data_IF_945099507630
#
_entry.id   IF_945099507630
#
_cell.length_a   1.000
_cell.length_b   1.000
_cell.length_c   1.000
_cell.angle_alpha   90.00
_cell.angle_beta   90.00
_cell.angle_gamma   90.00
#
_symmetry.space_group_name_H-M   'P 1'
#
loop_
_entity.id
_entity.type
_entity.pdbx_description
1 polymer ?
#
# COMPACT_ATOMS: atom_id res chain seq x y z
N UNK A 1 18.69 7.63 31.24
CA UNK A 1 17.55 6.27 30.98
C UNK A 1 17.87 6.16 28.77
N UNK A 2 17.85 4.54 29.08
CA UNK A 2 17.89 3.86 27.88
C UNK A 2 16.29 3.99 27.45
N UNK A 3 16.45 4.77 26.39
CA UNK A 3 15.21 3.98 25.86
C UNK A 3 15.33 2.76 25.27
N UNK A 4 14.37 2.08 25.65
CA UNK A 4 14.30 0.41 24.90
C UNK A 4 13.23 0.71 23.89
N UNK A 5 14.21 0.67 22.36
CA UNK A 5 13.72 0.28 20.96
C UNK A 5 13.01 -1.24 21.60
N UNK A 6 11.43 -1.10 22.01
CA UNK A 6 10.96 -1.80 21.53
C UNK A 6 11.20 -3.08 20.30
N UNK A 7 11.57 -4.20 20.91
CA UNK A 7 11.94 -5.51 20.24
C UNK A 7 10.78 -5.70 19.02
N UNK A 8 10.90 -4.74 18.24
CA UNK A 8 10.28 -5.18 16.42
C UNK A 8 11.12 -6.14 15.71
N UNK A 9 11.80 -6.88 16.49
CA UNK A 9 12.84 -7.39 15.95
C UNK A 9 11.99 -9.37 16.29
N UNK A 10 11.35 -10.07 15.54
CA UNK A 10 10.93 -11.26 15.69
C UNK A 10 12.51 -11.68 14.69
N UNK A 11 13.21 -12.89 15.53
CA UNK A 11 14.49 -12.84 15.48
C UNK A 11 14.92 -13.09 13.71
N UNK A 12 13.75 -13.26 13.15
CA UNK A 12 14.06 -14.12 11.49
C UNK A 12 13.57 -12.89 10.36
N UNK A 13 13.04 -11.82 10.93
CA UNK A 13 12.29 -11.03 10.23
C UNK A 13 11.06 -11.79 8.93
N UNK A 14 11.16 -12.40 9.74
CA UNK A 14 9.75 -13.32 9.03
C UNK A 14 8.37 -12.61 8.61
N UNK A 15 8.35 -11.20 9.42
CA UNK A 15 7.47 -10.58 8.82
C UNK A 15 7.49 -9.53 7.59
N UNK A 16 8.85 -9.64 7.07
CA UNK A 16 9.35 -8.97 5.94
C UNK A 16 8.87 -9.75 5.08
N UNK A 17 9.13 -10.56 5.35
CA UNK A 17 8.70 -11.99 3.55
C UNK A 17 6.87 -11.77 3.48
N UNK A 18 6.28 -11.60 4.05
CA UNK A 18 4.87 -11.18 3.78
C UNK A 18 4.53 -9.89 3.59
N UNK A 19 5.09 -9.23 3.98
CA UNK A 19 4.78 -7.52 4.16
C UNK A 19 5.14 -6.92 2.73
N UNK A 20 6.55 -7.42 2.49
CA UNK A 20 7.52 -6.88 0.96
C UNK A 20 6.62 -7.07 -0.04
N UNK A 21 5.44 -8.00 -0.30
CA UNK A 21 4.47 -8.05 -1.92
C UNK A 21 3.31 -7.17 -1.86
N UNK A 22 2.99 -6.06 -0.70
CA UNK A 22 2.58 -5.10 -0.60
C UNK A 22 3.29 -3.96 -0.66
N UNK A 23 4.79 -3.67 0.07
CA UNK A 23 5.25 -2.50 -0.31
C UNK A 23 5.50 -2.41 -1.73
N UNK A 24 5.96 -3.53 -2.33
CA UNK A 24 6.63 -3.58 -3.53
C UNK A 24 5.32 -3.06 -4.38
N UNK A 25 4.16 -3.97 -4.30
CA UNK A 25 3.18 -3.58 -5.23
C UNK A 25 2.28 -1.88 -4.79
N UNK A 26 2.44 -1.46 -3.79
CA UNK A 26 2.08 -0.45 -3.83
C UNK A 26 3.00 0.61 -4.40
N UNK A 27 4.34 1.29 -4.51
CA UNK A 27 5.48 1.17 -5.16
C UNK A 27 4.73 1.16 -6.25
N UNK A 28 4.68 0.00 -6.97
CA UNK A 28 4.25 -0.20 -8.33
C UNK A 28 2.99 0.62 -8.89
N UNK A 29 2.11 0.14 -8.28
CA UNK A 29 0.63 1.68 -8.40
C UNK A 29 1.12 2.87 -8.52
N UNK A 30 1.45 3.16 -7.19
CA UNK A 30 2.55 4.51 -7.19
C UNK A 30 3.14 5.31 -8.20
N UNK A 31 3.66 4.38 -8.68
CA UNK A 31 4.46 4.51 -10.18
C UNK A 31 3.70 5.04 -10.74
N UNK A 32 3.02 4.04 -11.31
CA UNK A 32 2.19 3.99 -12.57
C UNK A 32 0.83 5.00 -12.76
N UNK A 33 0.18 4.68 -11.43
CA UNK A 33 -0.87 6.50 -11.38
C UNK A 33 -0.28 7.37 -12.02
N UNK A 34 1.17 7.69 -11.53
CA UNK A 34 2.24 9.12 -11.72
C UNK A 34 2.38 9.14 -13.32
N UNK A 35 2.76 8.25 -13.45
CA UNK A 35 3.54 7.80 -15.04
C UNK A 35 2.73 7.36 -16.35
N UNK A 36 1.18 6.89 -16.31
CA UNK A 36 0.63 6.30 -16.85
C UNK A 36 0.68 6.74 -18.65
N UNK A 37 0.38 7.67 -18.74
CA UNK A 37 0.17 8.12 -19.82
C UNK A 37 1.83 8.34 -20.76
N UNK A 38 2.76 8.15 -19.76
CA UNK A 38 4.55 7.91 -20.60
C UNK A 38 4.86 7.03 -20.71
N UNK A 39 4.10 5.93 -19.67
CA UNK A 39 4.36 4.61 -20.07
C UNK A 39 3.63 4.05 -21.26
N UNK A 40 2.40 4.41 -21.60
CA UNK A 40 2.01 3.91 -22.73
C UNK A 40 2.63 4.78 -23.93
N UNK A 41 3.36 5.65 -23.91
CA UNK A 41 4.53 6.09 -24.78
C UNK A 41 5.79 4.59 -24.99
N UNK A 42 6.14 4.73 -23.52
CA UNK A 42 7.30 3.86 -23.61
C UNK A 42 6.91 2.33 -24.25
N UNK A 43 5.55 1.79 -23.99
CA UNK A 43 4.79 0.40 -24.59
C UNK A 43 5.10 1.09 -25.87
N UNK A 44 4.54 1.91 -26.86
CA UNK A 44 4.29 2.25 -28.13
C UNK A 44 5.73 1.69 -28.61
N UNK A 45 6.70 2.13 -27.86
CA UNK A 45 7.79 2.15 -28.70
C UNK A 45 8.61 0.98 -28.44
N UNK A 46 7.83 0.16 -27.77
CA UNK A 46 8.59 -1.70 -27.26
C UNK A 46 8.63 -1.74 -26.15
N UNK A 47 8.98 -0.95 -24.96
CA UNK A 47 9.54 -1.39 -23.68
C UNK A 47 8.47 -1.95 -22.91
N UNK A 48 9.24 -3.18 -22.96
CA UNK A 48 7.67 -4.22 -21.76
C UNK A 48 7.89 -3.82 -20.12
N UNK A 49 9.30 -3.66 -19.74
CA UNK A 49 9.57 -3.06 -18.36
C UNK A 49 10.23 -2.38 -18.11
N UNK A 50 9.70 -1.34 -16.82
CA UNK A 50 10.04 -0.31 -16.16
C UNK A 50 10.75 -0.61 -15.07
N UNK A 51 11.92 -0.40 -14.63
CA UNK A 51 12.34 -0.52 -13.32
C UNK A 51 12.91 0.79 -12.40
N UNK A 52 12.33 0.54 -11.13
CA UNK A 52 12.25 1.99 -10.35
C UNK A 52 13.38 1.46 -9.27
N UNK A 53 14.22 2.29 -8.52
CA UNK A 53 14.66 2.10 -7.32
C UNK A 53 14.27 1.14 -6.98
N UNK A 54 15.11 0.40 -6.28
CA UNK A 54 14.71 -0.95 -4.97
C UNK A 54 14.61 -2.52 -6.08
N UNK A 55 14.85 -2.46 -7.10
CA UNK A 55 14.72 -2.99 -8.23
C UNK A 55 13.69 -3.57 -8.41
N UNK A 56 12.53 -2.57 -8.63
CA UNK A 56 10.96 -2.90 -8.46
C UNK A 56 10.52 -2.91 -10.10
N UNK A 57 10.42 -3.70 -10.90
CA UNK A 57 9.83 -4.01 -12.10
C UNK A 57 8.44 -4.03 -12.35
N UNK A 58 8.32 -3.27 -12.99
CA UNK A 58 7.04 -2.59 -13.77
C UNK A 58 6.73 -3.44 -14.83
N UNK A 59 6.22 -4.60 -15.34
CA UNK A 59 5.76 -4.89 -16.91
C UNK A 59 4.74 -3.98 -16.91
N UNK A 60 4.71 -3.37 -18.24
CA UNK A 60 3.85 -2.52 -18.88
C UNK A 60 2.64 -3.06 -18.82
N UNK A 61 2.80 -4.42 -19.81
CA UNK A 61 1.55 -5.11 -20.39
C UNK A 61 0.45 -5.39 -19.38
N UNK A 62 0.88 -5.91 -18.21
CA UNK A 62 -0.02 -5.71 -16.80
C UNK A 62 -1.02 -4.63 -16.36
N UNK A 63 -0.50 -3.58 -16.75
CA UNK A 63 -1.23 -2.15 -16.46
C UNK A 63 -2.29 -1.59 -17.50
N UNK A 64 -3.06 -1.10 -17.18
CA UNK A 64 -3.81 -0.68 -18.15
C UNK A 64 -3.51 0.98 -18.73
N UNK A 65 -2.80 1.49 -19.76
CA UNK A 65 -2.13 2.80 -19.69
C UNK A 65 -2.56 3.24 -20.91
N UNK A 66 -3.96 3.24 -21.20
CA UNK A 66 -4.86 3.76 -22.51
C UNK A 66 -5.56 4.81 -21.34
N UNK A 67 -6.26 4.98 -20.21
CA UNK A 67 -6.81 5.77 -19.36
C UNK A 67 -6.12 7.51 -20.14
N UNK A 68 -7.41 8.13 -19.79
CA UNK A 68 -6.96 9.93 -19.40
C UNK A 68 -6.21 10.15 -17.84
N UNK A 69 -5.38 10.70 -17.94
CA UNK A 69 -4.54 10.76 -16.72
C UNK A 69 -5.74 11.29 -15.57
N UNK A 70 -6.75 11.81 -15.23
CA UNK A 70 -7.24 11.61 -13.97
C UNK A 70 -8.03 10.59 -14.06
N UNK A 71 -8.71 9.48 -15.26
CA UNK A 71 -9.12 8.28 -14.79
C UNK A 71 -8.17 7.25 -14.18
N UNK A 72 -6.63 7.63 -14.99
CA UNK A 72 -5.28 6.72 -14.43
C UNK A 72 -5.39 6.90 -13.15
N UNK A 73 -5.50 8.16 -12.82
CA UNK A 73 -5.52 8.90 -10.95
C UNK A 73 -6.17 8.35 -9.83
N UNK A 74 -7.57 8.40 -11.00
CA UNK A 74 -8.71 7.72 -9.99
C UNK A 74 -8.44 6.47 -9.32
N UNK A 75 -8.47 5.50 -10.91
CA UNK A 75 -8.13 4.42 -10.72
C UNK A 75 -7.42 3.65 -10.14
N UNK A 76 -6.12 3.68 -10.25
CA UNK A 76 -4.76 3.62 -9.28
C UNK A 76 -5.14 3.84 -7.96
N UNK A 77 -5.40 5.41 -7.93
CA UNK A 77 -5.50 5.37 -5.91
C UNK A 77 -6.86 4.64 -5.67
N UNK A 78 -7.48 4.35 -6.46
CA UNK A 78 -8.72 2.70 -5.65
C UNK A 78 -7.69 1.69 -5.87
N UNK A 79 -7.25 1.53 -6.51
CA UNK A 79 -6.19 -0.05 -6.21
C UNK A 79 -5.21 0.06 -5.71
N UNK A 80 -4.61 1.41 -4.98
CA UNK A 80 -3.69 1.53 -4.03
C UNK A 80 -4.71 1.36 -2.66
N UNK A 81 -5.63 1.99 -2.49
CA UNK A 81 -6.63 2.39 -1.30
C UNK A 81 -7.04 0.68 -0.86
N UNK A 82 -7.05 -0.56 -1.90
CA UNK A 82 -7.83 -1.43 -2.02
C UNK A 82 -6.90 -2.78 -1.51
N UNK A 83 -5.27 -2.27 -2.51
CA UNK A 83 -4.46 -3.00 -1.60
C UNK A 83 -3.91 -2.82 -0.51
N UNK A 84 -3.86 -1.39 0.16
CA UNK A 84 -3.57 -1.40 1.90
C UNK A 84 -4.95 -1.75 2.97
N UNK A 85 -6.33 -1.54 2.48
CA UNK A 85 -7.29 -2.42 3.14
C UNK A 85 -7.01 -3.64 3.36
N UNK A 86 -6.64 -4.65 2.28
CA UNK A 86 -6.12 -5.72 2.17
C UNK A 86 -4.48 -5.97 3.60
N UNK A 87 -4.12 -5.19 3.07
CA UNK A 87 -3.05 -4.88 3.78
C UNK A 87 -3.38 -4.92 5.27
N UNK A 88 -4.28 -4.11 5.88
CA UNK A 88 -4.24 -3.74 6.94
C UNK A 88 -5.08 -4.86 7.40
N UNK A 89 -6.13 -5.39 6.23
CA UNK A 89 -7.15 -7.45 7.00
C UNK A 89 -5.65 -8.16 7.10
N UNK A 90 -4.99 -8.36 6.62
CA UNK A 90 -4.25 -9.53 7.05
C UNK A 90 -3.42 -9.26 7.88
N UNK A 91 -2.82 -7.68 8.17
CA UNK A 91 -2.04 -7.66 10.01
C UNK A 91 -3.04 -8.08 10.79
N UNK A 92 -4.17 -7.69 10.95
CA UNK A 92 -5.72 -8.19 12.07
C UNK A 92 -5.41 -10.04 12.18
N UNK A 93 -5.57 -10.49 10.94
CA UNK A 93 -5.26 -11.99 10.92
C UNK A 93 -4.26 -12.91 11.54
N UNK A 94 -3.60 -11.85 10.96
CA UNK A 94 -1.84 -12.66 11.56
C UNK A 94 -1.88 -12.00 13.35
N UNK A 95 -2.39 -10.94 13.41
CA UNK A 95 -2.28 -10.65 15.28
C UNK A 95 -3.05 -11.62 15.18
N UNK A 96 -4.22 -12.29 15.36
CA UNK A 96 -5.18 -13.14 16.48
C UNK A 96 -6.10 -12.62 16.35
N UNK A 97 -6.49 -10.94 15.25
CA UNK A 97 -7.77 -10.20 15.83
C UNK A 97 -8.35 -10.10 15.01
N UNK A 98 -8.80 -11.06 13.87
CA UNK A 98 -9.53 -11.00 13.55
C UNK A 98 -10.97 -9.76 12.86
N UNK A 99 -11.61 -10.18 14.35
CA UNK A 99 -12.59 -9.33 14.18
C UNK A 99 -12.29 -7.83 14.13
N UNK A 100 -11.41 -7.25 14.16
CA UNK A 100 -11.37 -5.83 13.78
C UNK A 100 -11.85 -5.60 12.41
N UNK A 101 -11.84 -6.65 11.43
CA UNK A 101 -11.63 -6.27 10.21
C UNK A 101 -13.58 -5.48 9.98
N UNK A 102 -13.73 -6.15 10.90
CA UNK A 102 -15.78 -5.99 10.87
C UNK A 102 -15.67 -4.87 11.86
N UNK A 103 -15.30 -4.01 12.30
CA UNK A 103 -15.70 -3.18 13.20
C UNK A 103 -15.51 -1.86 12.56
N UNK A 104 -16.28 -0.49 12.47
CA UNK A 104 -15.92 0.60 12.02
C UNK A 104 -14.63 1.40 13.31
N UNK A 105 -13.91 1.99 12.46
CA UNK A 105 -12.40 2.41 12.99
C UNK A 105 -13.60 4.26 14.17
N UNK A 106 -12.73 4.17 15.13
CA UNK A 106 -12.99 5.55 15.59
C UNK A 106 -12.96 6.46 14.78
N UNK A 107 -14.58 7.65 14.82
CA UNK A 107 -14.54 8.81 14.19
C UNK A 107 -13.80 9.54 14.83
N UNK A 108 -12.95 10.76 13.72
CA UNK A 108 -11.73 11.36 14.12
C UNK A 108 -12.20 12.37 15.44
N UNK A 109 -13.30 12.30 15.88
CA UNK A 109 -13.83 12.74 17.08
C UNK A 109 -13.70 12.08 18.40
N UNK A 110 -13.97 10.72 18.15
CA UNK A 110 -13.97 9.86 18.88
C UNK A 110 -12.72 9.35 19.35
N UNK A 111 -11.95 9.41 18.37
CA UNK A 111 -10.42 8.94 18.85
C UNK A 111 -9.41 10.62 19.32
N UNK A 112 -9.86 11.57 19.54
CA UNK A 112 -9.67 13.24 19.95
C UNK A 112 -10.13 12.65 21.09
N UNK A 113 -11.62 13.03 21.32
CA UNK A 113 -12.03 12.23 22.88
C UNK A 113 -11.27 11.77 24.08
N UNK A 114 -10.87 10.05 23.27
CA UNK A 114 -10.32 9.41 23.53
C UNK A 114 -8.39 9.74 24.07
N UNK A 115 -8.02 10.46 23.51
CA UNK A 115 -6.61 10.77 23.90
C UNK A 115 -6.59 12.05 24.78
N UNK A 116 -7.62 12.90 24.77
CA UNK A 116 -7.68 13.29 25.87
C UNK A 116 -8.34 13.22 27.13
N UNK A 117 -8.41 12.05 26.90
CA UNK A 117 -8.82 10.88 28.73
C UNK A 117 -10.64 11.36 28.60
N UNK A 118 -11.38 11.82 27.26
CA UNK A 118 -12.49 12.00 28.02
C UNK A 118 -13.40 10.79 27.49
N UNK A 119 -14.08 10.18 27.44
CA UNK A 119 -14.73 9.00 27.13
C UNK A 119 -15.81 9.35 25.74
N UNK A 120 -15.47 8.57 24.58
CA UNK A 120 -15.91 8.79 23.59
C UNK A 120 -17.53 9.08 23.37
#
# INVERSE_FOLDING_TARGET
MRVETAELHTADNEWRAWVDPYITQSKRILTVRRNNVRFKKLSEYGVETVVRKGNIEIALADWDLDMHYRDAWTHYARKHEQLCIRFAEEIAERAGVPELNDRDGLSQTAFASLLAGREP
#
